data_IF_468491251396
#
_entry.id   IF_468491251396
#
_cell.length_a   1.000
_cell.length_b   1.000
_cell.length_c   1.000
_cell.angle_alpha   90.00
_cell.angle_beta   90.00
_cell.angle_gamma   90.00
#
_symmetry.space_group_name_H-M   'P 1'
#
loop_
_entity.id
_entity.type
_entity.pdbx_description
1 polymer ?
#
# COMPACT_ATOMS: atom_id res chain seq x y z
N UNK A 1 5.11 52.14 -0.34
CA UNK A 1 4.82 50.89 -0.87
C UNK A 1 5.70 50.10 -1.49
N UNK A 2 5.56 48.51 -0.67
CA UNK A 2 5.91 47.44 -1.34
C UNK A 2 5.18 46.53 -0.75
N UNK A 3 3.78 46.44 -1.39
CA UNK A 3 2.82 44.79 -0.91
C UNK A 3 3.83 43.94 -1.21
N UNK A 4 4.14 43.15 -0.64
CA UNK A 4 4.81 41.98 -0.98
C UNK A 4 4.56 41.25 -1.95
N UNK A 5 5.36 40.73 -3.34
CA UNK A 5 4.92 39.59 -3.88
C UNK A 5 5.31 38.47 -3.14
N UNK A 6 4.40 37.77 -2.58
CA UNK A 6 4.33 37.06 -1.62
C UNK A 6 3.62 36.14 -2.89
N UNK A 7 4.68 34.31 -2.93
CA UNK A 7 4.12 33.19 -3.91
C UNK A 7 2.82 32.95 -3.37
N UNK A 8 2.04 32.19 -4.23
CA UNK A 8 0.68 31.62 -3.87
C UNK A 8 0.46 30.89 -2.75
N UNK A 9 2.00 29.90 -2.60
CA UNK A 9 2.43 29.37 -1.40
C UNK A 9 2.44 29.70 0.10
N UNK A 10 3.33 31.04 -0.17
CA UNK A 10 3.39 31.89 1.06
C UNK A 10 2.17 32.26 1.28
N UNK A 11 0.94 32.39 0.53
CA UNK A 11 -0.51 33.13 0.91
C UNK A 11 -1.26 31.72 1.90
N UNK A 12 -1.14 30.46 1.44
CA UNK A 12 -1.51 29.34 1.82
C UNK A 12 -0.87 29.05 3.50
N UNK A 13 0.27 29.45 3.43
CA UNK A 13 1.17 29.54 4.69
C UNK A 13 0.17 30.52 5.71
N UNK A 14 -0.23 31.37 5.02
CA UNK A 14 -1.40 32.20 5.99
C UNK A 14 -2.29 32.26 6.97
N UNK A 15 -3.07 31.20 5.85
CA UNK A 15 -4.51 30.79 6.99
C UNK A 15 -3.96 30.11 8.13
N UNK A 16 -3.66 30.16 9.38
CA UNK A 16 -3.75 29.60 10.65
C UNK A 16 -4.68 28.87 11.01
N UNK A 17 -5.09 27.43 10.05
CA UNK A 17 -6.33 26.80 10.63
C UNK A 17 -5.35 26.53 11.82
N UNK A 18 -5.95 26.20 13.37
CA UNK A 18 -6.09 25.61 14.29
C UNK A 18 -5.47 24.20 13.92
N UNK A 19 -4.66 23.04 14.84
CA UNK A 19 -4.66 22.01 14.46
C UNK A 19 -5.98 21.11 15.08
N UNK A 20 -7.13 21.58 15.63
CA UNK A 20 -8.30 21.79 15.54
C UNK A 20 -9.14 21.24 14.39
N UNK A 21 -9.13 22.40 13.63
CA UNK A 21 -9.77 22.30 12.71
C UNK A 21 -9.33 21.48 11.13
N UNK A 22 -7.76 21.32 11.30
CA UNK A 22 -8.01 20.66 10.52
C UNK A 22 -8.10 19.10 10.72
N UNK A 23 -8.00 18.50 11.76
CA UNK A 23 -8.57 17.04 12.31
C UNK A 23 -9.92 17.30 11.95
N UNK A 24 -10.94 17.92 12.33
CA UNK A 24 -12.43 17.98 12.27
C UNK A 24 -12.03 17.54 10.79
N UNK A 25 -11.59 18.27 9.96
CA UNK A 25 -11.97 18.41 8.30
C UNK A 25 -11.41 16.66 7.88
N UNK A 26 -10.02 16.56 8.28
CA UNK A 26 -9.62 14.82 8.29
C UNK A 26 -10.38 13.89 8.73
N UNK A 27 -11.21 14.36 9.95
CA UNK A 27 -12.35 13.29 10.70
C UNK A 27 -13.46 13.02 9.22
N UNK A 28 -14.01 14.06 9.48
CA UNK A 28 -15.12 14.54 7.93
C UNK A 28 -14.54 13.29 6.81
N UNK A 29 -13.57 13.65 5.99
CA UNK A 29 -12.76 13.11 5.18
C UNK A 29 -12.86 11.68 5.19
N UNK A 30 -12.35 11.30 6.20
CA UNK A 30 -12.50 9.58 6.88
C UNK A 30 -13.70 8.88 6.44
N UNK A 31 -14.57 9.57 7.67
CA UNK A 31 -15.98 8.99 7.45
C UNK A 31 -16.74 9.09 6.07
N UNK A 32 -16.45 10.33 5.10
CA UNK A 32 -17.43 10.41 3.86
C UNK A 32 -17.13 9.61 2.99
N UNK A 33 -15.62 9.07 3.07
CA UNK A 33 -14.82 8.73 1.99
C UNK A 33 -14.68 7.20 1.47
N UNK A 34 -15.00 6.71 2.49
CA UNK A 34 -14.46 5.65 2.56
C UNK A 34 -13.42 5.18 3.11
N UNK A 35 -12.26 6.22 3.70
CA UNK A 35 -11.08 5.42 3.62
C UNK A 35 -10.91 4.14 4.34
N UNK A 36 -11.30 4.05 5.64
CA UNK A 36 -11.22 2.75 6.21
C UNK A 36 -12.58 2.01 6.16
N UNK A 37 -12.64 1.06 6.08
CA UNK A 37 -13.62 -0.19 5.56
C UNK A 37 -13.41 -1.37 6.78
N UNK A 38 -14.07 -1.71 7.60
CA UNK A 38 -14.30 -2.87 8.24
C UNK A 38 -14.20 -4.20 7.51
N UNK A 39 -13.35 -5.12 7.44
CA UNK A 39 -13.56 -6.58 6.82
C UNK A 39 -13.80 -7.45 7.58
N UNK A 40 -14.19 -7.39 9.34
CA UNK A 40 -13.36 -8.08 10.28
C UNK A 40 -14.81 -9.32 9.70
N UNK A 41 -15.56 -9.35 9.59
CA UNK A 41 -16.74 -10.11 9.10
C UNK A 41 -16.42 -11.02 7.62
N UNK A 42 -15.69 -10.53 6.81
CA UNK A 42 -15.65 -11.27 5.79
C UNK A 42 -15.15 -12.08 5.67
N UNK A 43 -15.26 -13.53 4.85
CA UNK A 43 -14.18 -13.80 4.78
C UNK A 43 -12.73 -14.33 3.94
N UNK A 44 -13.19 -13.46 3.32
CA UNK A 44 -11.88 -13.07 2.24
C UNK A 44 -11.69 -11.13 2.06
N UNK A 45 -10.72 -10.91 1.95
CA UNK A 45 -10.40 -9.44 1.40
C UNK A 45 -9.65 -9.78 0.02
N UNK A 46 -10.13 -8.66 -0.81
CA UNK A 46 -9.57 -8.68 -1.94
C UNK A 46 -8.83 -7.46 -2.17
N UNK A 47 -7.22 -7.76 -2.43
CA UNK A 47 -6.92 -6.56 -2.99
C UNK A 47 -6.38 -6.71 -4.48
N UNK A 48 -6.98 -5.61 -5.07
CA UNK A 48 -6.94 -5.52 -6.72
C UNK A 48 -5.71 -4.51 -7.39
N UNK A 49 -4.81 -4.86 -8.23
CA UNK A 49 -3.95 -3.76 -8.74
C UNK A 49 -4.30 -2.77 -9.11
N UNK A 50 -4.32 -1.02 -9.05
CA UNK A 50 -4.53 -0.06 -9.39
C UNK A 50 -4.88 0.00 -11.03
N UNK A 51 -5.92 0.09 -10.49
CA UNK A 51 -6.56 0.49 -12.52
C UNK A 51 -5.61 1.91 -12.89
N UNK A 52 -4.33 1.74 -13.78
CA UNK A 52 -3.62 2.63 -14.66
C UNK A 52 -4.82 3.48 -14.87
N UNK A 53 -5.62 4.84 -14.46
CA UNK A 53 -6.30 5.40 -15.48
C UNK A 53 -4.93 6.56 -15.98
N UNK A 54 -4.26 5.68 -17.31
CA UNK A 54 -3.26 6.43 -18.18
C UNK A 54 -4.37 6.41 -19.07
N UNK A 55 -5.22 7.53 -19.08
CA UNK A 55 -6.34 8.11 -20.42
C UNK A 55 -6.36 9.24 -20.11
N UNK A 56 -6.06 10.69 -20.93
CA UNK A 56 -6.19 11.89 -20.94
C UNK A 56 -7.55 12.07 -20.35
N UNK A 57 -7.50 13.30 -19.13
CA UNK A 57 -8.98 14.55 -18.88
C UNK A 57 -8.33 15.24 -20.69
N UNK A 58 -9.20 15.07 -21.35
CA UNK A 58 -9.79 16.14 -22.33
C UNK A 58 -11.02 15.43 -22.39
N UNK A 59 -12.08 16.60 -21.62
CA UNK A 59 -13.09 17.57 -21.69
C UNK A 59 -14.78 16.48 -21.57
N UNK A 60 -14.62 17.22 -20.61
CA UNK A 60 -16.27 17.33 -20.11
C UNK A 60 -17.33 17.84 -21.23
N UNK A 61 -18.19 16.66 -20.98
CA UNK A 61 -19.68 17.15 -21.18
C UNK A 61 -20.95 15.90 -20.90
N UNK A 62 -21.75 16.02 -20.99
CA UNK A 62 -23.11 15.29 -20.00
C UNK A 62 -23.56 14.67 -20.95
N UNK A 63 -23.81 13.15 -21.04
CA UNK A 63 -25.68 13.16 -20.44
C UNK A 63 -25.15 11.56 -20.84
N UNK A 64 -26.74 11.18 -20.04
CA UNK A 64 -27.28 9.73 -20.23
C UNK A 64 -27.22 9.08 -20.98
N UNK A 65 -26.86 7.44 -21.04
CA UNK A 65 -28.18 6.54 -21.13
C UNK A 65 -27.90 5.14 -21.07
N UNK A 66 -28.56 4.13 -20.58
CA UNK A 66 -28.40 2.79 -20.49
C UNK A 66 -28.75 2.22 -22.13
N UNK A 67 -28.14 1.10 -22.34
CA UNK A 67 -28.75 0.16 -23.58
C UNK A 67 -27.77 0.29 -24.99
N UNK A 68 -26.73 -0.34 -25.68
CA UNK A 68 -26.84 -1.71 -26.48
C UNK A 68 -25.74 -2.28 -26.57
N UNK A 69 -25.44 -3.41 -26.74
CA UNK A 69 -25.43 -4.55 -27.64
C UNK A 69 -24.81 -4.45 -28.67
N UNK A 70 -24.13 -4.70 -29.14
CA UNK A 70 -23.24 -5.55 -30.22
C UNK A 70 -22.72 -4.54 -31.48
N UNK A 71 -21.24 -5.00 -31.77
CA UNK A 71 -21.27 -5.52 -33.45
C UNK A 71 -20.19 -5.77 -33.44
N UNK A 72 -19.92 -7.07 -33.36
CA UNK A 72 -18.77 -8.17 -34.17
C UNK A 72 -18.50 -7.71 -35.58
N UNK A 73 -17.40 -7.10 -35.72
CA UNK A 73 -16.60 -7.28 -37.18
C UNK A 73 -14.92 -8.13 -37.13
N UNK A 74 -15.07 -9.23 -37.11
CA UNK A 74 -14.07 -9.85 -37.98
C UNK A 74 -13.37 -9.55 -38.99
N UNK A 75 -12.24 -8.94 -39.49
CA UNK A 75 -11.53 -8.87 -40.73
C UNK A 75 -10.55 -9.79 -40.34
N UNK A 76 -10.71 -10.92 -40.65
CA UNK A 76 -9.22 -11.90 -40.86
C UNK A 76 -8.69 -11.07 -42.11
N UNK A 77 -7.12 -11.06 -41.90
CA UNK A 77 -6.24 -10.99 -43.00
C UNK A 77 -4.84 -12.52 -42.26
N UNK A 78 -4.56 -13.42 -43.18
CA UNK A 78 -4.00 -14.07 -42.44
C UNK A 78 -2.66 -14.32 -43.30
N UNK A 79 -1.70 -14.11 -42.43
CA UNK A 79 -0.35 -14.65 -42.91
C UNK A 79 0.06 -15.28 -41.98
N UNK A 80 0.22 -16.96 -42.27
CA UNK A 80 1.00 -17.99 -42.25
C UNK A 80 2.82 -17.56 -41.80
N UNK A 81 2.76 -17.37 -40.37
CA UNK A 81 4.05 -17.68 -40.38
C UNK A 81 4.16 -18.88 -39.20
N UNK A 82 4.49 -20.24 -39.84
CA UNK A 82 5.13 -21.01 -39.09
C UNK A 82 6.30 -20.55 -38.44
N UNK A 83 6.43 -20.26 -36.91
CA UNK A 83 7.06 -20.43 -35.63
C UNK A 83 6.82 -21.13 -34.52
N UNK A 84 6.76 -22.46 -34.14
CA UNK A 84 6.59 -22.72 -32.53
C UNK A 84 7.54 -21.94 -31.74
N UNK A 85 6.88 -20.70 -31.43
CA UNK A 85 6.61 -20.26 -30.18
C UNK A 85 5.61 -20.48 -29.67
N UNK A 86 5.97 -20.98 -28.47
CA UNK A 86 5.18 -20.88 -27.04
C UNK A 86 5.66 -19.97 -26.71
N UNK A 87 5.23 -19.04 -26.76
CA UNK A 87 5.15 -17.47 -25.98
C UNK A 87 4.49 -17.62 -24.63
N UNK A 88 5.03 -18.08 -23.56
CA UNK A 88 3.78 -18.21 -22.33
C UNK A 88 4.02 -16.78 -21.89
N UNK A 89 2.87 -16.26 -22.22
CA UNK A 89 2.04 -15.05 -22.24
C UNK A 89 2.73 -14.52 -20.86
N UNK A 90 3.38 -14.16 -20.48
CA UNK A 90 4.12 -13.70 -19.03
C UNK A 90 2.92 -12.90 -18.19
N UNK A 91 2.14 -13.34 -17.55
CA UNK A 91 1.04 -13.00 -16.80
C UNK A 91 1.27 -12.17 -15.80
N UNK A 92 0.58 -11.13 -15.63
CA UNK A 92 0.39 -9.94 -14.43
C UNK A 92 -0.20 -9.86 -13.43
N UNK A 93 0.20 -10.22 -11.89
CA UNK A 93 -0.71 -10.00 -11.09
C UNK A 93 -2.14 -9.28 -10.73
N UNK A 94 -3.54 -9.20 -11.25
CA UNK A 94 -4.05 -8.35 -10.76
C UNK A 94 -4.38 -8.38 -9.55
N UNK A 95 -4.58 -9.52 -8.63
CA UNK A 95 -5.34 -9.80 -7.62
C UNK A 95 -4.89 -10.77 -6.43
N UNK A 96 -4.59 -10.01 -4.92
CA UNK A 96 -4.41 -10.94 -3.52
C UNK A 96 -5.56 -10.92 -3.34
N UNK A 97 -5.56 -12.12 -3.09
CA UNK A 97 -7.05 -12.41 -2.31
C UNK A 97 -6.46 -13.36 -0.85
N UNK A 98 -6.62 -12.79 0.80
CA UNK A 98 -6.23 -13.27 1.75
C UNK A 98 -7.48 -13.72 2.42
N UNK A 99 -7.32 -14.78 2.66
CA UNK A 99 -8.14 -15.82 3.27
C UNK A 99 -8.18 -15.48 4.81
N UNK A 100 -9.36 -15.48 5.16
CA UNK A 100 -9.60 -15.39 6.47
C UNK A 100 -9.95 -16.75 7.10
N UNK A 101 -10.99 -17.82 6.87
CA UNK A 101 -11.35 -18.62 7.06
C UNK A 101 -10.13 -19.69 7.63
N UNK A 102 -10.81 -20.31 8.75
CA UNK A 102 -10.17 -21.05 9.36
C UNK A 102 -8.80 -20.65 10.13
N UNK A 103 -8.31 -19.32 10.40
CA UNK A 103 -7.70 -18.97 11.27
C UNK A 103 -7.63 -19.56 12.65
N UNK A 104 -6.52 -20.27 12.99
CA UNK A 104 -6.53 -20.84 14.43
C UNK A 104 -6.55 -19.51 15.54
N UNK A 105 -7.55 -19.90 16.51
CA UNK A 105 -7.73 -19.51 17.54
C UNK A 105 -6.26 -18.52 18.35
N UNK A 106 -5.45 -19.68 17.93
CA UNK A 106 -4.04 -18.62 18.81
C UNK A 106 -3.39 -17.61 18.22
N UNK A 107 -4.22 -16.53 16.97
CA UNK A 107 -3.63 -16.03 16.78
C UNK A 107 -4.51 -14.63 16.91
N UNK A 108 -5.54 -14.67 18.17
CA UNK A 108 -6.67 -13.97 18.40
C UNK A 108 -6.61 -12.66 17.71
N UNK A 109 -7.04 -12.66 16.23
CA UNK A 109 -7.41 -11.65 15.39
C UNK A 109 -8.89 -11.13 15.91
N UNK A 110 -8.95 -10.16 16.29
CA UNK A 110 -10.44 -9.74 16.72
C UNK A 110 -10.72 -8.81 15.76
N UNK A 111 -10.11 -7.87 14.81
CA UNK A 111 -10.61 -7.05 14.36
C UNK A 111 -9.48 -6.81 13.42
N UNK A 112 -10.37 -6.78 11.72
CA UNK A 112 -9.22 -6.29 10.65
C UNK A 112 -9.63 -5.29 9.86
N UNK A 113 -9.00 -4.30 9.42
CA UNK A 113 -9.64 -2.46 8.65
C UNK A 113 -8.98 -3.02 7.53
N UNK A 114 -9.56 -2.51 6.76
CA UNK A 114 -9.50 -1.94 5.45
C UNK A 114 -8.32 -0.38 5.11
N UNK A 115 -7.75 0.39 4.51
CA UNK A 115 -7.29 1.65 4.52
C UNK A 115 -6.58 1.92 2.96
N UNK A 116 -7.29 2.98 2.21
CA UNK A 116 -7.10 3.10 1.30
C UNK A 116 -6.46 3.98 1.17
N UNK A 117 -4.70 4.30 1.14
CA UNK A 117 -3.97 4.86 1.31
C UNK A 117 -4.34 5.96 -0.31
N UNK A 118 -4.20 6.00 -1.23
CA UNK A 118 -4.50 6.67 -2.17
C UNK A 118 -5.50 7.84 -1.96
N UNK A 119 -6.44 6.79 -1.35
CA UNK A 119 -7.63 8.35 -0.49
C UNK A 119 -6.96 9.95 -0.36
N UNK A 120 -5.89 8.95 0.35
CA UNK A 120 -5.21 10.21 1.73
C UNK A 120 -4.55 11.40 0.78
N UNK A 121 -3.88 10.59 -0.62
CA UNK A 121 -3.00 11.58 -0.69
C UNK A 121 -4.18 12.62 -1.97
N UNK A 122 -5.40 12.57 -1.76
CA UNK A 122 -6.10 13.36 -2.45
C UNK A 122 -6.71 14.49 -1.15
N UNK A 123 -6.64 13.84 0.40
CA UNK A 123 -6.32 14.77 1.16
C UNK A 123 -5.36 15.64 1.28
N UNK A 124 -4.06 15.20 1.09
CA UNK A 124 -2.25 15.73 1.31
C UNK A 124 -3.14 16.95 0.09
N UNK A 125 -3.62 17.13 -0.97
CA UNK A 125 -4.19 17.89 -2.21
C UNK A 125 -5.06 19.36 -1.48
N UNK A 126 -5.74 18.36 -0.62
CA UNK A 126 -6.38 19.68 -0.01
C UNK A 126 -5.40 20.37 1.57
N UNK A 127 -4.91 19.61 2.39
CA UNK A 127 -4.14 20.23 3.41
C UNK A 127 -2.93 19.59 2.81
N UNK A 128 -2.18 20.76 2.39
CA UNK A 128 -0.87 20.66 1.59
C UNK A 128 0.31 20.91 2.83
N UNK A 129 0.07 21.22 4.18
CA UNK A 129 0.97 20.99 5.42
C UNK A 129 1.16 19.39 5.16
N UNK A 130 0.96 18.53 5.19
CA UNK A 130 0.87 17.26 5.18
C UNK A 130 1.96 17.06 3.67
N UNK A 131 3.10 17.34 3.52
CA UNK A 131 4.40 16.59 2.63
C UNK A 131 4.59 15.65 2.86
N UNK A 132 3.67 14.65 3.12
CA UNK A 132 3.92 13.29 2.65
C UNK A 132 4.03 13.27 1.02
N UNK A 133 4.80 12.05 0.36
CA UNK A 133 5.43 11.96 -1.14
C UNK A 133 3.84 11.22 -1.32
N UNK A 134 3.17 11.47 -2.47
CA UNK A 134 2.39 10.76 -2.87
C UNK A 134 2.63 9.39 -3.66
N UNK A 135 3.45 9.11 -3.24
CA UNK A 135 3.83 7.23 -3.43
C UNK A 135 2.85 6.47 -2.26
N UNK A 136 2.16 5.65 -2.80
CA UNK A 136 1.59 4.57 -1.56
C UNK A 136 1.87 3.38 -1.58
N UNK A 137 1.91 2.41 -1.05
CA UNK A 137 1.62 0.32 -1.31
C UNK A 137 -0.08 0.80 -1.79
N UNK A 138 -0.63 -0.32 -2.51
CA UNK A 138 -1.89 -0.24 -2.83
C UNK A 138 -2.46 -0.26 -1.66
N UNK A 139 -2.23 -0.71 -0.62
CA UNK A 139 -3.00 -0.54 0.80
C UNK A 139 -2.57 -1.08 1.67
N UNK A 140 -3.49 -0.52 2.76
CA UNK A 140 -3.04 -0.99 4.48
C UNK A 140 -3.91 -1.41 5.11
N UNK A 141 -3.43 -2.72 5.73
CA UNK A 141 -4.34 -3.70 6.31
C UNK A 141 -4.12 -3.98 7.65
N UNK A 142 -5.15 -3.48 8.78
CA UNK A 142 -4.82 -2.86 10.40
C UNK A 142 -5.34 -4.17 10.95
N UNK A 143 -4.63 -5.37 11.26
CA UNK A 143 -5.08 -6.19 11.88
C UNK A 143 -4.77 -6.37 13.57
N UNK A 144 -5.88 -6.24 14.37
CA UNK A 144 -5.49 -6.17 16.12
C UNK A 144 -6.08 -7.58 16.33
N UNK A 145 -5.04 -8.14 16.99
CA UNK A 145 -4.82 -9.33 17.76
C UNK A 145 -4.88 -8.89 19.33
N UNK A 146 -5.57 -10.39 20.10
CA UNK A 146 -5.28 -10.35 21.00
C UNK A 146 -4.39 -11.19 21.43
N UNK A 147 -3.23 -10.92 22.68
CA UNK A 147 -2.24 -11.91 23.45
C UNK A 147 -2.87 -13.25 24.08
N UNK A 148 -2.69 -14.22 24.35
CA UNK A 148 -3.12 -15.41 25.09
C UNK A 148 -3.65 -14.69 26.42
N UNK A 149 -2.84 -13.85 26.88
CA UNK A 149 -3.39 -13.15 28.48
C UNK A 149 -4.00 -12.35 28.59
N UNK A 150 -5.12 -11.70 27.41
CA UNK A 150 -5.93 -11.01 27.38
C UNK A 150 -5.76 -9.18 27.38
N UNK A 151 -4.53 -9.17 27.94
CA UNK A 151 -4.13 -7.61 28.66
C UNK A 151 -3.43 -7.07 27.54
N UNK A 152 -2.46 -7.36 26.28
CA UNK A 152 -1.92 -6.99 25.16
C UNK A 152 -2.39 -6.84 23.99
N UNK A 153 -2.59 -6.08 23.29
CA UNK A 153 -2.98 -5.94 22.30
C UNK A 153 -1.63 -5.92 21.06
N UNK A 154 -1.89 -6.10 20.33
CA UNK A 154 -1.08 -5.99 18.91
C UNK A 154 -1.97 -5.40 17.70
N UNK A 155 -1.29 -4.62 17.27
CA UNK A 155 -1.87 -3.94 16.17
C UNK A 155 -0.99 -4.02 14.96
N UNK A 156 -1.23 -5.03 13.68
CA UNK A 156 -0.44 -5.51 12.66
C UNK A 156 -0.94 -4.46 11.77
N UNK A 157 -0.16 -3.15 11.35
CA UNK A 157 -0.11 -2.45 10.15
C UNK A 157 0.88 -2.91 8.59
N UNK A 158 -0.11 -4.14 8.14
CA UNK A 158 0.78 -4.38 6.90
C UNK A 158 0.45 -3.16 5.46
N UNK A 159 1.69 -2.94 5.13
CA UNK A 159 1.47 -2.03 4.31
C UNK A 159 1.80 -3.13 2.86
N UNK A 160 0.72 -3.28 2.20
CA UNK A 160 1.13 -4.11 0.84
C UNK A 160 0.91 -3.71 -0.18
N UNK A 161 2.30 -3.92 -1.25
CA UNK A 161 2.71 -3.80 -2.37
C UNK A 161 2.61 -4.87 -3.22
N UNK A 162 2.26 -4.66 -4.63
CA UNK A 162 1.61 -6.26 -5.55
C UNK A 162 3.01 -5.45 -6.48
N UNK A 163 3.38 -6.70 -7.17
CA UNK A 163 4.12 -6.38 -8.24
C UNK A 163 4.13 -7.95 -9.18
N UNK A 164 3.42 -7.49 -10.57
CA UNK A 164 3.75 -8.67 -11.51
C UNK A 164 5.01 -8.58 -12.06
N UNK A 165 6.35 -8.22 -11.64
CA UNK A 165 7.67 -8.57 -11.95
C UNK A 165 8.65 -7.41 -11.04
N UNK A 166 9.18 -7.72 -10.35
CA UNK A 166 10.46 -7.60 -9.93
C UNK A 166 11.50 -7.49 -10.69
N UNK A 167 12.08 -6.08 -11.07
CA UNK A 167 13.34 -5.76 -12.26
C UNK A 167 14.04 -5.04 -11.53
N UNK A 168 14.90 -5.15 -12.04
CA UNK A 168 15.77 -3.97 -12.08
C UNK A 168 16.25 -2.91 -13.32
N UNK A 169 15.88 -1.83 -12.89
CA UNK A 169 15.89 -0.31 -14.23
C UNK A 169 17.17 0.26 -13.30
N UNK A 170 17.92 0.99 -14.50
CA UNK A 170 19.08 1.28 -14.49
C UNK A 170 19.43 3.02 -13.69
N UNK A 171 17.94 3.68 -13.04
CA UNK A 171 17.90 4.34 -12.39
C UNK A 171 17.40 4.35 -11.08
N UNK A 172 16.37 3.63 -10.75
CA UNK A 172 15.30 3.47 -9.99
C UNK A 172 15.15 1.91 -9.95
N UNK A 173 15.83 0.83 -8.93
CA UNK A 173 15.19 -0.28 -8.22
C UNK A 173 13.68 -0.28 -8.15
N UNK A 174 12.67 -1.36 -9.05
CA UNK A 174 11.51 -1.27 -8.20
C UNK A 174 11.38 -1.28 -6.94
N UNK A 175 12.17 -2.03 -6.15
CA UNK A 175 12.52 -2.45 -4.89
C UNK A 175 12.87 -0.45 -4.44
N UNK A 176 13.39 0.23 -4.60
CA UNK A 176 13.64 1.31 -4.13
C UNK A 176 12.42 2.24 -4.10
N UNK A 177 11.94 1.47 -4.96
CA UNK A 177 10.11 2.53 -4.92
C UNK A 177 9.39 2.25 -4.04
N UNK A 178 9.76 0.86 -4.12
CA UNK A 178 8.90 0.13 -2.52
C UNK A 178 9.04 0.29 -1.57
N UNK A 179 10.37 0.69 -1.18
CA UNK A 179 11.04 0.98 -0.16
C UNK A 179 10.48 2.70 0.30
N UNK A 180 10.76 3.08 -0.95
CA UNK A 180 9.39 4.74 -0.85
C UNK A 180 8.29 4.31 -0.62
N UNK A 181 7.19 3.79 -1.21
CA UNK A 181 6.32 3.25 -0.59
C UNK A 181 5.98 3.19 0.97
N UNK A 182 6.89 2.10 1.40
CA UNK A 182 6.91 1.88 2.79
C UNK A 182 7.04 3.00 4.39
N UNK A 183 8.10 3.43 3.54
CA UNK A 183 8.33 4.71 4.31
C UNK A 183 7.00 6.32 4.43
N UNK A 184 6.83 5.95 3.40
CA UNK A 184 5.37 7.21 3.14
C UNK A 184 4.30 6.44 3.82
N UNK A 185 4.18 5.46 3.37
CA UNK A 185 2.71 4.29 4.05
C UNK A 185 3.35 4.41 5.37
N UNK A 186 4.06 4.35 5.92
CA UNK A 186 4.49 4.00 7.67
C UNK A 186 4.08 5.42 8.20
N UNK A 187 4.49 6.88 7.48
CA UNK A 187 4.51 8.29 7.86
C UNK A 187 2.58 8.73 7.99
N UNK A 188 2.13 7.88 6.59
CA UNK A 188 0.54 8.65 6.49
C UNK A 188 -0.19 7.52 7.96
N UNK A 189 0.21 6.38 7.79
CA UNK A 189 -0.16 5.70 9.07
C UNK A 189 0.26 6.34 10.70
N UNK A 190 0.77 6.76 10.65
CA UNK A 190 1.28 7.86 11.77
C UNK A 190 0.43 8.99 12.07
N UNK A 191 0.30 9.29 11.20
CA UNK A 191 -0.92 10.80 11.22
C UNK A 191 -2.05 10.01 11.44
N UNK A 192 -2.53 8.81 10.64
CA UNK A 192 -3.71 8.62 10.55
C UNK A 192 -4.33 7.99 12.32
N UNK A 193 -3.04 7.30 13.32
CA UNK A 193 -3.33 6.23 14.55
C UNK A 193 -2.92 7.45 15.70
N UNK A 194 -2.86 8.76 15.29
CA UNK A 194 -2.33 10.27 15.68
C UNK A 194 -4.14 10.40 15.95
N UNK A 195 -3.88 10.88 14.93
CA UNK A 195 -5.24 11.80 14.77
C UNK A 195 -6.70 11.11 15.36
N UNK A 196 -6.87 9.89 15.36
CA UNK A 196 -7.40 8.96 16.24
C UNK A 196 -7.55 8.81 17.38
N UNK A 197 -6.47 8.81 17.76
CA UNK A 197 -5.88 8.27 19.33
C UNK A 197 -6.66 10.24 20.14
N UNK A 198 -6.76 11.16 19.66
CA UNK A 198 -6.94 12.50 20.44
C UNK A 198 -8.87 12.44 20.19
N UNK A 199 -9.38 11.82 19.99
CA UNK A 199 -11.28 11.94 19.46
C UNK A 199 -11.98 10.84 20.00
N UNK A 200 -11.38 10.10 20.90
CA UNK A 200 -11.68 9.32 22.10
C UNK A 200 -11.83 9.67 23.28
N UNK A 201 -13.14 11.04 23.55
CA UNK A 201 -13.03 11.27 24.85
C UNK A 201 -13.71 10.69 25.80
N UNK A 202 -13.55 9.14 25.42
CA UNK A 202 -14.60 8.16 26.21
C UNK A 202 -13.36 6.84 26.87
N UNK A 203 -12.10 7.24 26.71
CA UNK A 203 -10.68 6.17 26.89
C UNK A 203 -10.16 5.89 25.65
N UNK A 204 -9.07 6.53 25.20
CA UNK A 204 -7.68 6.39 24.77
C UNK A 204 -7.26 5.09 25.50
N UNK A 205 -7.86 4.15 24.85
CA UNK A 205 -7.12 2.97 25.56
C UNK A 205 -6.64 3.09 26.94
N UNK A 206 -7.17 3.61 28.15
CA UNK A 206 -7.26 3.35 29.12
C UNK A 206 -7.00 2.58 29.75
N UNK A 207 -5.62 1.80 30.58
CA UNK A 207 -5.46 0.62 30.88
C UNK A 207 -5.26 -0.60 29.51
N UNK A 208 -4.92 -0.17 28.45
CA UNK A 208 -4.59 -1.42 27.45
C UNK A 208 -3.49 -1.40 26.74
N UNK A 209 -2.06 -1.96 26.95
CA UNK A 209 -1.08 -1.69 26.18
C UNK A 209 -1.21 -2.34 24.70
N UNK A 210 -1.32 -1.55 24.14
CA UNK A 210 -1.43 -1.37 22.13
C UNK A 210 0.13 -1.54 21.79
N UNK A 211 0.93 -2.39 21.35
CA UNK A 211 1.96 -2.57 20.39
C UNK A 211 1.55 -2.30 19.30
N UNK A 212 1.98 -1.39 18.16
CA UNK A 212 2.14 -1.15 16.98
C UNK A 212 3.13 -2.33 16.73
N UNK A 213 2.90 -3.21 15.36
CA UNK A 213 3.82 -3.63 14.41
C UNK A 213 3.70 -3.03 12.64
N UNK A 214 5.17 -2.66 12.44
CA UNK A 214 4.69 -2.30 10.39
C UNK A 214 5.22 -3.64 10.18
N UNK A 215 4.60 -3.97 9.33
CA UNK A 215 4.93 -5.11 8.46
C UNK A 215 4.53 -4.56 6.92
N UNK A 216 6.07 -4.75 6.11
CA UNK A 216 6.00 -4.25 4.21
C UNK A 216 5.71 -5.93 3.46
N UNK A 217 4.55 -5.74 3.27
CA UNK A 217 4.72 -7.37 2.38
C UNK A 217 4.43 -7.10 0.88
N UNK A 218 5.17 -7.48 -0.17
CA UNK A 218 5.14 -7.63 -1.61
C UNK A 218 4.54 -8.70 -1.83
N UNK A 219 4.08 -8.83 -2.91
CA UNK A 219 3.12 -9.82 -3.54
C UNK A 219 3.91 -9.70 -5.03
N UNK A 220 4.26 -10.72 -5.78
CA UNK A 220 4.56 -10.69 -7.20
C UNK A 220 4.89 -11.82 -7.99
N UNK A 221 4.34 -12.07 -8.84
CA UNK A 221 4.87 -12.99 -9.84
C UNK A 221 5.82 -13.24 -10.24
N UNK A 222 7.21 -12.68 -10.91
CA UNK A 222 8.21 -13.01 -11.47
C UNK A 222 9.81 -12.05 -10.42
N UNK A 223 10.41 -12.53 -10.62
CA UNK A 223 12.01 -12.00 -10.11
C UNK A 223 13.09 -12.12 -11.17
N UNK A 224 12.78 -10.67 -12.05
CA UNK A 224 13.86 -11.13 -13.17
C UNK A 224 14.71 -9.90 -12.51
N UNK A 225 15.24 -10.02 -11.55
CA UNK A 225 16.36 -9.07 -11.24
C UNK A 225 17.63 -9.66 -10.93
N UNK A 226 18.08 -9.17 -11.98
CA UNK A 226 19.72 -9.32 -12.35
C UNK A 226 20.83 -9.22 -11.15
N UNK A 227 21.49 -10.74 -10.79
CA UNK A 227 22.50 -10.40 -9.42
C UNK A 227 23.92 -10.36 -10.09
N UNK A 228 24.40 -9.18 -10.31
CA UNK A 228 25.98 -9.47 -10.60
C UNK A 228 26.34 -10.35 -9.31
N UNK A 229 27.03 -11.22 -9.71
CA UNK A 229 27.92 -12.18 -8.86
C UNK A 229 29.30 -11.67 -8.19
N UNK A 230 29.45 -10.45 -8.48
CA UNK A 230 30.47 -9.71 -8.12
C UNK A 230 30.72 -7.97 -7.56
N UNK A 231 29.47 -7.67 -7.50
CA UNK A 231 29.43 -6.20 -7.15
C UNK A 231 28.14 -6.27 -5.78
N UNK A 232 28.89 -6.02 -4.76
CA UNK A 232 27.66 -6.15 -3.62
C UNK A 232 27.33 -4.57 -4.03
N UNK A 233 26.34 -4.61 -3.85
CA UNK A 233 25.62 -3.10 -4.57
C UNK A 233 25.71 -1.97 -3.21
N UNK A 234 26.02 -0.82 -3.36
CA UNK A 234 25.94 0.07 -2.68
C UNK A 234 25.14 -0.04 -1.36
N UNK A 235 25.03 -0.13 -0.31
CA UNK A 235 24.67 -0.36 0.59
C UNK A 235 23.68 0.95 0.93
N UNK A 236 24.37 2.30 0.79
CA UNK A 236 23.54 3.46 0.72
C UNK A 236 22.38 2.92 -0.57
N UNK A 237 22.58 2.67 -1.70
CA UNK A 237 21.63 2.80 -3.13
C UNK A 237 20.27 1.76 -2.23
N UNK A 238 19.22 2.77 -2.86
CA UNK A 238 17.67 2.71 -2.68
C UNK A 238 17.18 1.34 -2.97
N UNK A 239 17.10 0.36 -2.32
CA UNK A 239 16.40 -1.01 -2.61
C UNK A 239 17.51 -2.00 -2.38
N UNK A 240 18.64 -1.77 -2.42
CA UNK A 240 19.78 -2.54 -1.98
C UNK A 240 19.42 -3.46 -0.59
N UNK A 241 18.86 -3.04 0.66
CA UNK A 241 18.44 -3.62 1.73
C UNK A 241 17.66 -4.45 1.17
N UNK A 242 16.23 -4.35 0.56
CA UNK A 242 15.50 -4.72 0.16
C UNK A 242 15.52 -6.24 -0.48
N UNK A 243 16.69 -6.00 -1.81
CA UNK A 243 16.85 -6.78 -2.30
C UNK A 243 17.59 -8.22 -1.52
N UNK A 244 18.18 -7.87 -0.49
CA UNK A 244 18.83 -8.46 0.36
C UNK A 244 18.16 -9.51 1.43
N UNK A 245 16.70 -8.44 1.70
CA UNK A 245 16.21 -9.73 2.32
C UNK A 245 15.33 -10.52 1.56
N UNK A 246 14.87 -10.17 0.31
CA UNK A 246 14.45 -10.46 -0.78
C UNK A 246 15.49 -12.37 -1.12
N UNK A 247 16.72 -12.03 -1.13
CA UNK A 247 18.03 -13.25 -1.32
C UNK A 247 17.79 -14.36 -0.06
N UNK A 248 17.29 -13.61 1.38
CA UNK A 248 17.52 -14.05 2.32
C UNK A 248 16.19 -14.50 3.11
N UNK A 249 14.88 -15.12 2.42
CA UNK A 249 14.21 -15.14 3.05
C UNK A 249 13.40 -15.74 4.34
N UNK A 250 14.39 -16.70 4.77
CA UNK A 250 13.88 -17.50 6.01
C UNK A 250 14.73 -16.37 7.16
N UNK A 251 15.26 -15.24 7.03
CA UNK A 251 15.80 -14.32 8.12
C UNK A 251 14.73 -13.06 8.12
N UNK A 252 13.98 -13.10 9.35
CA UNK A 252 12.95 -11.73 9.22
C UNK A 252 13.63 -10.87 9.44
N UNK A 253 14.06 -10.34 8.48
CA UNK A 253 14.55 -9.24 8.69
C UNK A 253 13.80 -7.68 8.28
N UNK A 254 14.46 -6.76 8.93
CA UNK A 254 14.10 -5.06 9.82
C UNK A 254 14.40 -4.58 8.69
N UNK A 255 13.64 -3.58 7.62
CA UNK A 255 14.15 -2.48 7.14
C UNK A 255 14.24 -1.38 7.75
N UNK A 256 15.20 -0.45 7.56
CA UNK A 256 15.32 0.70 8.31
C UNK A 256 14.97 1.62 7.75
N UNK A 257 14.13 2.55 8.23
CA UNK A 257 13.25 3.70 7.16
C UNK A 257 13.20 4.81 7.97
N UNK A 258 13.14 6.07 6.89
CA UNK A 258 12.85 7.24 7.64
C UNK A 258 11.44 7.70 7.57
N UNK A 259 10.99 8.13 8.77
CA UNK A 259 9.52 8.68 8.32
C UNK A 259 9.33 10.02 9.29
N UNK A 260 7.87 10.52 9.29
CA UNK A 260 7.15 11.98 10.13
C UNK A 260 8.13 11.74 11.63
N UNK A 261 8.07 10.77 11.86
CA UNK A 261 8.26 10.54 13.59
C UNK A 261 9.77 10.08 13.97
N UNK A 262 10.46 9.48 12.93
CA UNK A 262 12.07 8.74 13.83
C UNK A 262 12.77 8.85 12.13
N UNK A 263 14.05 9.06 12.34
CA UNK A 263 14.57 8.85 11.05
C UNK A 263 15.50 7.18 10.88
N UNK A 264 15.16 6.30 12.29
CA UNK A 264 15.87 4.83 11.89
C UNK A 264 14.74 4.15 12.72
N UNK A 265 13.15 4.14 12.33
CA UNK A 265 12.04 3.28 12.26
C UNK A 265 12.63 2.11 11.90
N UNK A 266 11.81 0.90 12.27
CA UNK A 266 11.93 -0.28 11.54
C UNK A 266 10.45 -1.26 10.70
N UNK A 267 10.67 -1.32 9.84
CA UNK A 267 9.40 -1.85 9.36
C UNK A 267 10.13 -3.81 8.92
N UNK A 268 8.84 -4.88 9.49
CA UNK A 268 9.12 -5.80 9.05
C UNK A 268 9.01 -6.60 8.04
N UNK A 269 9.96 -7.13 6.66
CA UNK A 269 9.74 -7.19 5.15
C UNK A 269 9.14 -8.69 5.32
N UNK A 270 8.52 -9.25 3.81
CA UNK A 270 8.44 -10.23 3.95
C UNK A 270 7.59 -10.39 2.14
N UNK A 271 8.59 -11.33 1.69
CA UNK A 271 7.92 -11.64 0.04
C UNK A 271 7.18 -12.23 -0.06
N UNK A 272 6.18 -12.21 -0.69
CA UNK A 272 5.50 -13.61 -1.18
C UNK A 272 5.45 -14.05 -2.39
N UNK A 273 6.31 -14.85 -2.88
CA UNK A 273 6.06 -15.03 -5.17
C UNK A 273 5.06 -16.14 -4.74
N UNK A 274 4.20 -15.74 -6.18
CA UNK A 274 3.21 -16.68 -6.83
C UNK A 274 3.47 -17.84 -7.32
N UNK A 275 3.28 -18.88 -6.34
CA UNK A 275 3.72 -20.02 -6.88
C UNK A 275 3.61 -20.24 -8.19
N UNK A 276 2.30 -19.74 -9.14
CA UNK A 276 1.75 -20.47 -11.02
C UNK A 276 1.66 -18.88 -11.62
N UNK A 277 3.22 -18.91 -11.71
CA UNK A 277 3.39 -17.73 -12.55
C UNK A 277 2.66 -17.59 -13.37
N UNK A 278 1.90 -17.63 -13.86
CA UNK A 278 0.25 -18.66 -14.72
C UNK A 278 -0.55 -17.96 -14.89
N UNK A 279 -0.76 -17.16 -13.13
CA UNK A 279 -1.66 -17.01 -12.64
C UNK A 279 -1.75 -15.31 -12.74
N UNK A 280 -2.77 -14.43 -12.83
CA UNK A 280 -3.02 -12.97 -12.13
C UNK A 280 -3.31 -13.39 -10.90
N UNK A 281 -4.19 -14.25 -10.16
CA UNK A 281 -4.21 -14.26 -8.54
C UNK A 281 -3.39 -14.97 -8.22
N UNK A 282 -3.20 -14.34 -7.11
CA UNK A 282 -2.65 -15.04 -5.84
C UNK A 282 -3.54 -14.86 -4.32
N UNK A 283 -3.83 -16.43 -3.28
CA UNK A 283 -4.14 -16.70 -1.90
C UNK A 283 -3.16 -16.60 -1.13
N UNK A 284 -3.36 -16.09 -0.14
CA UNK A 284 -2.83 -16.32 0.82
C UNK A 284 -3.43 -16.36 2.37
N UNK A 285 -3.25 -16.53 3.53
CA UNK A 285 -3.80 -16.51 4.97
C UNK A 285 -3.47 -15.55 5.71
N UNK A 286 -4.61 -14.49 6.45
CA UNK A 286 -4.11 -13.98 6.40
C UNK A 286 -3.09 -14.06 8.29
N UNK A 287 -3.13 -15.24 8.67
CA UNK A 287 -1.89 -15.95 9.59
C UNK A 287 -0.53 -15.45 9.20
N UNK A 288 -0.38 -15.06 7.60
CA UNK A 288 0.91 -15.86 7.09
C UNK A 288 1.74 -14.15 6.82
N UNK A 289 0.52 -13.58 7.06
CA UNK A 289 0.75 -11.54 6.97
C UNK A 289 1.26 -11.42 8.49
N UNK A 290 0.87 -12.05 9.55
CA UNK A 290 0.99 -11.47 10.68
C UNK A 290 2.35 -12.41 11.42
N UNK A 291 2.72 -13.33 11.15
CA UNK A 291 4.17 -14.52 10.91
C UNK A 291 4.65 -13.90 10.43
#
# INVERSE_FOLDING_TARGET
>A
MNKDNLTEHQKLLREDKSLSSIRDDFHHFLEKKGLVTNETTRPFIEILEPKNNSKKESDSTSDNSFTKKINRRNKRTAKEKDSTDFSSDKIDLKKVTINKNKTPEKYGIQNVWMVNLELMNNFNKNFPYFLLSGKTPEVALLILCRERNGEIHKLYVCLIEMKSNLKQDKRWSCLGDVEKKFEDGMSKMYFLLTLNNHYNPLRGYENQNITVVFRGLVFYNRDDIVRPVQIQPDENERGAKLLKILDEPKVSMKLTVTTVLETEDKIEIKFFKNTNENADEMEVRIQDLIT
#
